data_IF_736751310186
#
_entry.id   IF_736751310186
#
_cell.length_a   1.000
_cell.length_b   1.000
_cell.length_c   1.000
_cell.angle_alpha   90.00
_cell.angle_beta   90.00
_cell.angle_gamma   90.00
#
_symmetry.space_group_name_H-M   'P 1'
#
loop_
_entity.id
_entity.type
_entity.pdbx_description
1 polymer ?
#
# COMPACT_ATOMS: atom_id res chain seq x y z
N UNK A 1 -5.85 1.13 13.22
CA UNK A 1 -3.95 0.99 12.65
C UNK A 1 -4.69 -0.64 12.22
N UNK A 2 -4.60 -0.64 11.11
CA UNK A 2 -4.82 -1.80 10.35
C UNK A 2 -3.89 -2.48 10.00
N UNK A 3 -3.66 -3.95 9.37
CA UNK A 3 -2.80 -4.91 9.30
C UNK A 3 -1.68 -4.43 8.17
N UNK A 4 -2.01 -3.60 7.53
CA UNK A 4 -1.26 -3.27 6.40
C UNK A 4 -0.35 -1.87 6.60
N UNK A 5 -1.27 -0.86 7.86
CA UNK A 5 -0.75 -0.44 7.77
C UNK A 5 0.68 -0.78 9.07
N UNK A 6 0.58 -0.98 9.77
CA UNK A 6 2.01 -2.07 11.07
C UNK A 6 2.94 -2.55 9.62
N UNK A 7 2.19 -3.53 9.50
CA UNK A 7 3.38 -3.96 8.23
C UNK A 7 4.32 -2.75 7.18
N UNK A 8 3.99 -1.81 7.38
CA UNK A 8 4.77 -1.19 6.31
C UNK A 8 5.03 -0.34 7.31
N UNK A 9 5.01 -0.16 8.83
CA UNK A 9 5.65 0.87 9.34
C UNK A 9 6.95 -0.46 9.77
N UNK A 10 7.25 -1.50 9.95
CA UNK A 10 8.10 -2.27 9.54
C UNK A 10 8.98 -2.04 8.53
N UNK A 11 9.01 -1.31 7.70
CA UNK A 11 9.76 -1.09 6.45
C UNK A 11 9.98 0.67 6.30
N UNK A 12 9.43 1.89 6.94
CA UNK A 12 8.76 2.69 5.97
C UNK A 12 8.69 3.70 7.26
N UNK A 13 9.56 4.82 8.02
CA UNK A 13 8.83 5.81 9.19
C UNK A 13 8.29 7.00 7.98
N UNK A 14 7.68 6.94 6.73
CA UNK A 14 6.97 7.69 6.04
C UNK A 14 5.48 6.76 5.38
N UNK A 15 4.70 6.32 6.09
CA UNK A 15 3.56 5.05 5.49
C UNK A 15 2.05 6.82 5.71
N UNK A 16 1.58 6.53 4.96
CA UNK A 16 0.38 7.73 4.66
C UNK A 16 -0.78 6.80 4.23
N UNK A 17 -1.92 6.56 4.94
CA UNK A 17 -3.11 5.76 4.88
C UNK A 17 -4.25 6.89 4.61
N UNK A 18 -5.19 6.22 3.32
CA UNK A 18 -6.49 7.11 2.87
C UNK A 18 -7.66 6.05 2.87
N UNK A 19 -8.55 6.58 2.30
CA UNK A 19 -9.78 6.12 1.84
C UNK A 19 -10.01 6.98 0.58
N UNK A 20 -10.42 5.29 -0.48
CA UNK A 20 -10.89 6.13 -1.82
C UNK A 20 -12.02 5.64 -1.87
N UNK A 21 -12.87 6.78 -2.26
CA UNK A 21 -14.49 6.24 -2.61
C UNK A 21 -14.92 5.93 -3.92
N UNK A 22 -14.93 5.04 -4.49
CA UNK A 22 -15.19 4.86 -5.83
C UNK A 22 -16.97 4.24 -5.85
N UNK A 23 -17.55 5.27 -7.23
CA UNK A 23 -18.81 4.84 -7.24
C UNK A 23 -18.95 3.09 -8.26
N UNK A 24 -19.27 2.15 -8.22
CA UNK A 24 -19.90 1.43 -8.66
C UNK A 24 -21.03 1.50 -9.74
N UNK A 25 -20.98 0.51 -10.89
CA UNK A 25 -21.97 0.75 -11.71
C UNK A 25 -23.70 0.82 -11.20
N UNK A 26 -23.91 0.42 -9.76
CA UNK A 26 -25.37 0.69 -9.57
C UNK A 26 -25.28 1.26 -8.14
N UNK A 27 -24.40 2.56 -8.31
CA UNK A 27 -24.77 3.67 -7.10
C UNK A 27 -24.00 3.12 -5.78
N UNK A 28 -23.28 1.99 -5.86
CA UNK A 28 -23.09 1.76 -4.50
C UNK A 28 -21.67 2.21 -4.39
N UNK A 29 -21.40 3.33 -3.25
CA UNK A 29 -20.24 3.37 -2.65
C UNK A 29 -19.00 2.93 -2.31
N UNK A 30 -17.81 2.44 -2.84
CA UNK A 30 -17.51 1.34 -2.18
C UNK A 30 -15.81 1.72 -1.46
N UNK A 31 -15.61 2.26 -0.13
CA UNK A 31 -14.88 2.67 0.38
C UNK A 31 -13.25 1.69 0.54
N UNK A 32 -12.19 2.18 -0.10
CA UNK A 32 -11.10 1.29 -0.39
C UNK A 32 -10.22 2.08 0.65
N UNK A 33 -10.03 1.16 1.76
CA UNK A 33 -8.31 1.18 2.43
C UNK A 33 -7.61 1.78 1.00
N UNK A 34 -6.77 2.21 1.28
CA UNK A 34 -5.02 2.59 0.34
C UNK A 34 -4.30 3.37 1.65
N UNK A 35 -3.13 2.29 1.35
CA UNK A 35 -1.85 2.52 2.29
C UNK A 35 -0.87 2.92 1.46
N UNK A 36 -0.32 4.27 1.34
CA UNK A 36 0.69 4.69 0.27
C UNK A 36 1.99 4.47 1.78
N UNK A 37 3.64 3.66 1.08
CA UNK A 37 4.28 4.48 1.87
C UNK A 37 5.96 4.20 0.66
N UNK A 38 6.73 5.08 1.32
CA UNK A 38 8.11 5.36 1.20
C UNK A 38 9.10 4.21 1.47
N UNK A 39 9.53 3.38 0.74
CA UNK A 39 10.34 2.38 1.06
C UNK A 39 11.81 2.47 -0.11
N UNK A 40 12.83 2.09 1.20
CA UNK A 40 14.50 2.22 0.15
C UNK A 40 13.88 0.39 -0.91
N UNK A 41 15.03 0.59 -2.10
CA UNK A 41 14.74 -0.15 -2.84
C UNK A 41 14.93 -1.92 -2.27
N UNK A 42 15.99 -2.35 -1.51
CA UNK A 42 16.29 -3.63 -1.35
C UNK A 42 14.99 -4.16 -0.31
N UNK A 43 14.14 -3.24 0.26
CA UNK A 43 13.64 -3.42 1.03
C UNK A 43 11.96 -3.90 -0.07
N UNK A 44 11.69 -3.31 -0.77
CA UNK A 44 10.48 -3.43 -1.06
C UNK A 44 9.88 -4.77 -1.54
N UNK A 45 10.70 -5.91 -2.03
CA UNK A 45 10.25 -7.17 -2.14
C UNK A 45 10.34 -7.99 -1.31
N UNK A 46 10.98 -7.59 -0.06
CA UNK A 46 9.87 -8.12 1.70
C UNK A 46 9.02 -7.72 1.72
N UNK A 47 8.71 -6.61 1.66
CA UNK A 47 7.50 -5.33 1.98
C UNK A 47 6.06 -6.15 0.99
N UNK A 48 6.94 -6.53 0.00
CA UNK A 48 5.01 -6.90 -1.03
C UNK A 48 4.74 -8.37 -0.10
N UNK A 49 5.61 -8.88 0.07
CA UNK A 49 5.71 -10.06 0.39
C UNK A 49 4.42 -10.62 1.82
N UNK A 50 5.28 -9.63 2.72
CA UNK A 50 4.43 -9.77 4.40
C UNK A 50 3.22 -8.60 3.73
N UNK A 51 2.66 -7.38 2.67
CA UNK A 51 1.28 -7.31 2.40
C UNK A 51 0.80 -8.15 2.27
N UNK A 52 1.33 -9.27 1.16
CA UNK A 52 0.33 -10.19 0.35
C UNK A 52 -0.09 -11.11 1.85
N UNK A 53 0.88 -11.94 2.64
CA UNK A 53 0.55 -12.20 3.84
C UNK A 53 -0.71 -11.45 4.81
N UNK A 54 -0.75 -10.41 4.80
CA UNK A 54 -1.45 -9.57 5.15
C UNK A 54 -2.34 -9.41 4.90
N UNK A 55 -2.74 -9.87 3.36
CA UNK A 55 -4.24 -9.59 2.81
C UNK A 55 -4.32 -8.27 1.51
N UNK A 56 -3.06 -7.55 1.59
CA UNK A 56 -3.06 -6.52 0.87
C UNK A 56 -2.37 -7.41 -0.37
N UNK A 57 -2.82 -6.30 -1.39
CA UNK A 57 -1.81 -6.10 -3.09
C UNK A 57 -1.14 -4.78 -3.41
N UNK A 58 -0.24 -4.76 -3.95
CA UNK A 58 0.18 -3.44 -4.27
C UNK A 58 -0.12 -3.09 -5.75
N UNK A 59 -0.73 -1.52 -5.69
CA UNK A 59 -1.53 -1.72 -6.75
C UNK A 59 -0.57 -0.48 -7.70
N UNK A 60 0.18 -0.04 -7.15
CA UNK A 60 1.42 1.10 -7.94
C UNK A 60 2.71 1.25 -7.49
N UNK A 61 3.79 1.47 -8.11
CA UNK A 61 5.01 1.74 -7.39
C UNK A 61 5.73 2.13 -8.23
N UNK A 62 6.08 3.69 -7.58
CA UNK A 62 6.87 4.60 -8.04
C UNK A 62 8.22 4.55 -8.06
N UNK A 63 9.08 4.52 -8.54
CA UNK A 63 10.50 4.31 -8.33
C UNK A 63 11.22 5.80 -8.38
N UNK A 64 12.25 6.40 -7.40
CA UNK A 64 12.88 7.56 -7.20
C UNK A 64 14.63 6.59 -7.18
N UNK A 65 15.14 6.54 -8.47
CA UNK A 65 16.14 6.59 -8.74
C UNK A 65 17.36 7.37 -8.13
N UNK A 66 16.82 8.48 -7.94
CA UNK A 66 17.79 9.37 -7.12
C UNK A 66 17.91 8.82 -5.72
N UNK A 67 17.16 8.69 -4.87
CA UNK A 67 17.01 8.21 -3.59
C UNK A 67 17.14 6.72 -3.21
N UNK A 68 17.45 5.57 -4.73
CA UNK A 68 17.24 4.76 -4.32
C UNK A 68 16.09 3.94 -3.10
N UNK A 69 14.89 4.63 -3.53
CA UNK A 69 13.67 4.19 -2.78
C UNK A 69 12.44 4.31 -4.10
N UNK A 70 11.47 3.94 -3.64
CA UNK A 70 10.23 3.62 -4.49
C UNK A 70 8.70 4.09 -3.15
N UNK A 71 8.40 4.56 -3.57
CA UNK A 71 6.81 5.04 -3.12
C UNK A 71 5.72 3.61 -3.33
N UNK A 72 5.15 2.72 -2.51
CA UNK A 72 4.25 1.81 -3.35
C UNK A 72 3.19 1.94 -2.70
N UNK A 73 2.03 1.49 -3.16
CA UNK A 73 0.46 1.69 -2.91
C UNK A 73 -0.04 0.39 -2.86
N UNK A 74 -0.96 0.35 -1.69
CA UNK A 74 -1.45 -0.92 -1.71
C UNK A 74 -2.86 -0.53 -0.85
N UNK A 75 -3.32 -1.85 -1.46
CA UNK A 75 -5.41 -1.86 -1.72
C UNK A 75 -5.22 -3.26 -0.52
N UNK A 76 -6.75 -3.28 -0.09
CA UNK A 76 -6.94 -5.24 0.22
C UNK A 76 -7.56 -5.77 -0.92
N UNK A 77 -6.50 -6.74 -1.01
CA UNK A 77 -7.12 -7.89 -2.10
C UNK A 77 -8.60 -8.32 -1.71
N UNK A 78 -9.34 -7.41 -2.77
CA UNK A 78 -10.65 -7.66 -2.34
C UNK A 78 -11.44 -7.90 -0.92
N UNK A 79 -12.45 -7.11 -0.68
CA UNK A 79 -13.04 -6.87 0.61
C UNK A 79 -14.19 -8.29 0.82
#
# INVERSE_FOLDING_TARGET
MTSGEAVCQEFSNEVSTSSRIFEEDDYTLIELEEIKCRVEIDYFTPLVERMVQAGYCCTQVQKDLRSDSCTAWFEPMSP
#
